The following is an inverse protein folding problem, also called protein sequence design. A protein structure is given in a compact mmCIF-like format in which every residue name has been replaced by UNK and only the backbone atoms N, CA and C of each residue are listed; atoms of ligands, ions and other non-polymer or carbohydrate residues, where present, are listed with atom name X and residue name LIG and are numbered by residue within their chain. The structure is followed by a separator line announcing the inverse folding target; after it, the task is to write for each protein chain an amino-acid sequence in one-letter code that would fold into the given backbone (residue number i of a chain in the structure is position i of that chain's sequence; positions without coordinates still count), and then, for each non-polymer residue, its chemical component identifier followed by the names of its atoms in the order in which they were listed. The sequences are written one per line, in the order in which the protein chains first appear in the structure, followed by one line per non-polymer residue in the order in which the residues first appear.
data_IF_117267982996
#
_entry.id   IF_117267982996
#
_cell.length_a   1.000
_cell.length_b   1.000
_cell.length_c   1.000
_cell.angle_alpha   90.00
_cell.angle_beta   90.00
_cell.angle_gamma   90.00
#
_symmetry.space_group_name_H-M   'P 1'
#
loop_
_entity.id
_entity.type
_entity.pdbx_description
1 polymer ?
#
# COMPACT_ATOMS: atom_id res chain seq x y z
N UNK A 1 -29.18 63.67 -54.08
CA UNK A 1 -30.41 64.73 -54.42
C UNK A 1 -29.66 65.84 -54.66
N UNK A 2 -28.68 66.65 -53.66
CA UNK A 2 -28.32 67.72 -54.02
C UNK A 2 -27.19 67.96 -55.28
N UNK A 3 -26.55 66.88 -55.62
CA UNK A 3 -25.62 67.06 -56.63
C UNK A 3 -26.01 67.35 -58.53
N UNK A 4 -27.40 66.50 -57.91
CA UNK A 4 -28.49 66.94 -59.43
C UNK A 4 -28.90 68.46 -59.71
N UNK A 5 -29.37 69.07 -58.21
CA UNK A 5 -29.45 70.62 -58.88
C UNK A 5 -28.68 71.60 -58.65
N UNK A 6 -27.59 71.36 -58.45
CA UNK A 6 -26.12 71.69 -58.70
C UNK A 6 -25.85 72.01 -60.26
N UNK A 7 -25.88 70.67 -60.74
CA UNK A 7 -25.56 70.76 -62.59
C UNK A 7 -26.92 71.24 -63.38
N UNK A 8 -27.96 71.12 -62.81
CA UNK A 8 -29.24 71.96 -63.51
C UNK A 8 -28.96 73.41 -63.10
N UNK A 9 -28.10 74.19 -62.68
CA UNK A 9 -28.35 75.56 -62.29
C UNK A 9 -27.49 75.98 -62.61
N UNK A 10 -26.50 75.54 -63.07
CA UNK A 10 -24.97 75.47 -63.75
C UNK A 10 -25.38 75.02 -65.25
N UNK A 11 -26.01 74.40 -65.75
CA UNK A 11 -26.74 74.35 -67.17
C UNK A 11 -28.11 75.96 -67.42
N UNK A 12 -28.40 76.18 -66.85
CA UNK A 12 -29.42 77.31 -67.24
C UNK A 12 -28.58 78.57 -67.19
N UNK A 13 -27.60 78.38 -66.04
CA UNK A 13 -26.95 79.59 -66.04
C UNK A 13 -25.87 80.16 -67.84
N UNK A 14 -25.62 78.64 -68.08
CA UNK A 14 -24.57 79.35 -69.24
C UNK A 14 -25.88 79.29 -70.31
N UNK A 15 -26.78 78.91 -70.58
CA UNK A 15 -28.15 78.95 -71.56
C UNK A 15 -28.59 80.31 -70.94
N UNK A 16 -28.32 81.28 -70.52
CA UNK A 16 -28.67 82.53 -69.64
C UNK A 16 -27.63 83.59 -71.05
N UNK A 17 -26.20 83.16 -70.56
CA UNK A 17 -25.32 83.85 -70.87
C UNK A 17 -25.34 83.97 -72.41
N UNK A 18 -25.41 82.85 -73.10
CA UNK A 18 -25.46 82.74 -74.54
C UNK A 18 -26.56 83.45 -75.40
N UNK A 19 -27.57 83.26 -74.69
CA UNK A 19 -28.97 84.72 -75.29
C UNK A 19 -28.64 86.13 -75.24
N UNK A 20 -27.81 86.38 -74.36
CA UNK A 20 -27.19 87.88 -74.46
C UNK A 20 -26.39 88.80 -75.42
N UNK A 21 -25.90 87.64 -75.79
CA UNK A 21 -24.50 88.02 -77.24
C UNK A 21 -25.76 88.06 -78.32
N UNK A 22 -26.51 87.35 -78.84
CA UNK A 22 -27.16 87.36 -79.88
C UNK A 22 -27.89 89.18 -79.75
N UNK A 23 -28.60 89.58 -78.63
CA UNK A 23 -29.35 90.81 -78.72
C UNK A 23 -28.59 91.98 -78.96
N UNK A 24 -27.19 91.55 -78.72
CA UNK A 24 -26.47 93.16 -78.87
C UNK A 24 -26.34 93.23 -80.21
N UNK A 25 -26.12 91.71 -81.15
CA UNK A 25 -25.89 91.70 -82.84
C UNK A 25 -27.05 92.62 -83.60
N UNK A 26 -28.63 92.14 -82.89
CA UNK A 26 -29.83 92.73 -83.27
C UNK A 26 -29.66 94.19 -83.40
N UNK A 27 -29.53 94.53 -82.55
CA UNK A 27 -29.16 96.34 -82.18
C UNK A 27 -28.52 97.24 -82.96
N UNK A 28 -27.42 96.17 -83.07
CA UNK A 28 -26.05 97.10 -84.15
C UNK A 28 -26.64 96.95 -85.77
N UNK A 29 -27.44 95.84 -85.61
CA UNK A 29 -27.66 96.10 -87.51
C UNK A 29 -29.10 96.98 -87.61
N UNK A 30 -30.08 97.19 -87.13
CA UNK A 30 -30.88 98.30 -86.66
C UNK A 30 -30.66 99.46 -86.53
N UNK A 31 -29.22 100.32 -86.28
CA UNK A 31 -28.88 101.43 -86.34
C UNK A 31 -28.07 101.61 -87.77
N UNK A 32 -27.65 100.54 -88.59
CA UNK A 32 -27.27 101.36 -89.75
C UNK A 32 -28.31 101.41 -90.42
N UNK A 33 -29.59 101.72 -90.62
CA UNK A 33 -30.35 101.52 -92.03
C UNK A 33 -31.13 102.43 -91.81
N UNK A 34 -30.33 103.49 -91.23
CA UNK A 34 -31.61 104.79 -91.05
C UNK A 34 -30.83 106.59 -91.67
N UNK A 35 -29.45 106.16 -92.42
CA UNK A 35 -28.87 107.59 -92.49
C UNK A 35 -28.30 107.49 -94.24
N UNK A 36 -29.00 108.55 -94.83
CA UNK A 36 -28.96 108.54 -96.09
C UNK A 36 -27.88 110.05 -96.48
N UNK A 37 -26.77 109.53 -96.85
CA UNK A 37 -24.80 110.04 -97.04
C UNK A 37 -24.31 109.05 -98.07
N UNK A 38 -23.18 109.48 -98.86
CA UNK A 38 -22.71 108.77 -100.60
C UNK A 38 -21.94 107.58 -99.84
N UNK A 39 -22.42 106.52 -101.21
CA UNK A 39 -22.41 105.08 -100.96
C UNK A 39 -20.50 104.53 -101.00
N UNK A 40 -19.61 105.30 -101.11
CA UNK A 40 -18.03 105.61 -100.89
C UNK A 40 -17.51 104.98 -99.54
N UNK A 41 -17.40 106.22 -98.62
CA UNK A 41 -16.69 105.72 -97.69
C UNK A 41 -17.08 105.80 -96.55
N UNK A 42 -19.02 105.14 -96.20
CA UNK A 42 -19.16 104.53 -94.80
C UNK A 42 -18.72 103.04 -95.32
N UNK A 43 -18.85 101.96 -96.26
CA UNK A 43 -18.65 100.83 -96.68
C UNK A 43 -17.43 101.06 -95.84
N UNK A 44 -16.38 101.66 -96.64
CA UNK A 44 -15.29 101.84 -95.68
C UNK A 44 -14.44 101.84 -94.12
N UNK A 45 -15.57 103.07 -93.85
CA UNK A 45 -15.33 103.02 -92.32
C UNK A 45 -16.27 101.73 -91.38
N UNK A 46 -17.37 101.21 -92.47
CA UNK A 46 -17.99 100.11 -91.51
C UNK A 46 -17.44 98.68 -91.93
N UNK A 47 -16.40 98.78 -92.49
CA UNK A 47 -15.57 97.58 -92.64
C UNK A 47 -14.45 97.62 -91.80
N UNK A 48 -13.70 98.71 -91.47
CA UNK A 48 -12.91 98.85 -90.59
C UNK A 48 -13.25 98.79 -89.30
N UNK A 49 -14.50 99.39 -88.90
CA UNK A 49 -14.70 99.14 -87.24
C UNK A 49 -15.70 97.51 -87.72
N UNK A 50 -15.94 96.80 -88.47
CA UNK A 50 -16.62 95.12 -88.08
C UNK A 50 -15.22 94.29 -88.28
N UNK A 51 -14.22 94.52 -88.61
CA UNK A 51 -13.00 94.08 -88.67
C UNK A 51 -11.83 94.26 -87.04
N UNK A 52 -12.50 95.69 -86.77
CA UNK A 52 -12.13 96.02 -85.28
C UNK A 52 -12.92 95.15 -83.92
N UNK A 53 -14.25 94.79 -84.53
CA UNK A 53 -15.13 94.37 -83.45
C UNK A 53 -14.67 92.72 -83.75
N UNK A 54 -14.84 92.37 -85.34
CA UNK A 54 -14.06 90.99 -84.95
C UNK A 54 -12.81 90.39 -84.91
N UNK A 55 -11.95 91.20 -84.38
CA UNK A 55 -11.05 91.61 -83.81
C UNK A 55 -10.53 91.30 -82.49
N UNK A 56 -11.33 92.21 -82.04
CA UNK A 56 -11.90 91.91 -80.04
C UNK A 56 -12.45 91.29 -79.69
N UNK A 57 -13.61 90.31 -80.19
CA UNK A 57 -14.10 89.18 -80.71
C UNK A 57 -13.52 87.96 -80.56
N UNK A 58 -12.18 87.86 -81.25
CA UNK A 58 -11.39 86.74 -81.00
C UNK A 58 -10.44 86.64 -79.69
N UNK A 59 -9.98 88.49 -79.77
CA UNK A 59 -9.07 88.02 -78.40
C UNK A 59 -10.08 87.99 -77.38
N UNK A 60 -11.41 88.38 -77.26
CA UNK A 60 -12.17 88.05 -75.83
C UNK A 60 -12.20 86.25 -76.22
N UNK A 61 -12.91 85.62 -77.36
CA UNK A 61 -13.15 84.13 -77.59
C UNK A 61 -11.63 83.46 -76.84
N UNK A 62 -10.48 83.89 -76.88
CA UNK A 62 -8.83 82.95 -77.22
C UNK A 62 -8.64 83.55 -75.66
N UNK A 63 -9.15 84.44 -74.91
CA UNK A 63 -9.09 84.79 -73.26
C UNK A 63 -10.29 83.91 -72.72
N UNK A 64 -11.46 83.60 -73.29
CA UNK A 64 -12.12 82.83 -72.70
C UNK A 64 -11.82 81.50 -72.35
N UNK A 65 -11.06 80.94 -74.02
CA UNK A 65 -10.70 79.87 -74.65
C UNK A 65 -9.23 79.13 -73.47
N UNK A 66 -8.62 80.21 -73.09
CA UNK A 66 -7.63 80.11 -72.11
C UNK A 66 -8.12 80.15 -70.88
N UNK A 67 -9.14 80.73 -70.19
CA UNK A 67 -9.91 80.31 -68.91
C UNK A 67 -9.92 79.18 -68.83
N UNK A 68 -10.37 78.57 -70.04
CA UNK A 68 -11.32 77.19 -69.83
C UNK A 68 -10.63 76.34 -69.86
N UNK A 69 -9.15 76.17 -70.39
CA UNK A 69 -7.71 75.45 -70.50
C UNK A 69 -7.67 75.25 -68.51
N UNK A 70 -7.33 76.46 -68.24
CA UNK A 70 -6.61 76.85 -66.77
C UNK A 70 -7.60 76.46 -65.55
N UNK A 71 -9.01 76.02 -66.15
CA UNK A 71 -10.07 75.76 -65.15
C UNK A 71 -10.25 73.99 -65.81
N UNK A 72 -10.14 73.77 -66.97
CA UNK A 72 -9.90 72.03 -67.20
C UNK A 72 -8.70 71.53 -66.48
N UNK A 73 -7.11 72.13 -66.63
CA UNK A 73 -6.33 71.73 -65.99
C UNK A 73 -6.11 72.20 -64.16
N UNK A 74 -6.76 72.45 -63.86
CA UNK A 74 -7.07 72.49 -62.52
C UNK A 74 -8.37 71.41 -61.86
N UNK A 75 -9.16 71.89 -62.43
CA UNK A 75 -9.91 70.61 -62.23
C UNK A 75 -9.66 69.23 -62.56
N UNK A 76 -7.90 68.41 -63.58
CA UNK A 76 -7.55 67.40 -63.28
C UNK A 76 -6.74 67.48 -62.46
N UNK A 77 -5.85 68.19 -61.90
CA UNK A 77 -5.42 68.21 -60.94
C UNK A 77 -6.21 67.61 -59.39
N UNK A 78 -7.34 68.67 -59.10
CA UNK A 78 -8.73 68.25 -58.01
C UNK A 78 -8.74 66.82 -58.26
N UNK A 79 -9.10 66.23 -59.67
CA UNK A 79 -9.64 64.86 -59.43
C UNK A 79 -8.63 64.04 -59.44
N UNK A 80 -7.31 64.59 -59.28
CA UNK A 80 -5.78 63.34 -58.83
C UNK A 80 -5.50 63.56 -57.80
N UNK A 81 -6.06 64.69 -56.71
CA UNK A 81 -6.00 64.77 -55.58
C UNK A 81 -6.76 64.26 -54.72
N UNK A 82 -8.32 63.79 -55.42
CA UNK A 82 -9.24 63.17 -54.80
C UNK A 82 -8.81 61.79 -55.08
N UNK A 83 -8.20 61.05 -56.35
CA UNK A 83 -7.90 59.36 -56.23
C UNK A 83 -6.89 59.07 -55.09
N UNK A 84 -5.72 60.31 -54.97
CA UNK A 84 -4.78 60.10 -54.03
C UNK A 84 -5.02 60.18 -52.53
N UNK A 85 -6.25 61.30 -52.16
CA UNK A 85 -6.90 61.01 -51.26
C UNK A 85 -8.07 59.71 -50.44
N UNK A 86 -8.33 59.28 -51.09
CA UNK A 86 -9.66 57.94 -51.79
C UNK A 86 -8.17 57.30 -51.96
N UNK A 87 -7.67 56.73 -52.30
CA UNK A 87 -6.63 55.28 -51.70
C UNK A 87 -5.58 56.16 -50.15
N UNK A 88 -5.53 56.81 -49.93
CA UNK A 88 -4.71 56.96 -48.17
C UNK A 88 -6.15 56.68 -47.73
N UNK A 89 -7.70 56.89 -47.25
CA UNK A 89 -8.30 56.53 -46.68
C UNK A 89 -8.55 55.07 -47.03
N UNK A 90 -8.77 54.53 -47.57
CA UNK A 90 -8.83 53.18 -48.00
C UNK A 90 -7.38 52.34 -47.62
N UNK A 91 -6.25 52.76 -47.93
CA UNK A 91 -5.01 52.00 -46.69
C UNK A 91 -5.34 52.26 -45.10
N UNK A 92 -5.90 54.04 -45.07
CA UNK A 92 -5.86 54.10 -43.36
C UNK A 92 -7.07 52.76 -42.54
N UNK A 93 -8.28 52.66 -43.53
CA UNK A 93 -9.33 51.49 -42.86
C UNK A 93 -8.45 50.36 -43.16
N UNK A 94 -7.98 49.83 -44.02
CA UNK A 94 -6.88 48.21 -43.84
C UNK A 94 -6.33 48.46 -43.02
N UNK A 95 -5.64 49.54 -42.24
CA UNK A 95 -4.93 49.47 -41.50
C UNK A 95 -5.33 49.52 -40.04
N UNK A 96 -6.47 50.09 -39.92
CA UNK A 96 -7.60 50.00 -38.75
C UNK A 96 -8.00 48.74 -38.56
N UNK A 97 -8.63 48.15 -39.83
CA UNK A 97 -8.73 46.80 -39.33
C UNK A 97 -7.96 45.74 -38.87
N UNK A 98 -6.72 45.82 -39.65
CA UNK A 98 -4.95 45.51 -39.13
C UNK A 98 -5.51 45.60 -37.49
N UNK A 99 -5.50 46.62 -37.31
CA UNK A 99 -5.12 46.92 -35.46
C UNK A 99 -6.28 46.31 -34.85
N UNK A 100 -7.52 46.18 -35.27
CA UNK A 100 -8.68 45.67 -34.85
C UNK A 100 -8.85 43.96 -34.59
N UNK A 101 -7.89 43.55 -35.16
CA UNK A 101 -7.57 42.36 -35.60
C UNK A 101 -6.99 41.71 -34.84
N UNK A 102 -5.67 42.77 -34.48
CA UNK A 102 -4.97 42.53 -33.40
C UNK A 102 -5.14 42.32 -31.84
N UNK A 103 -5.73 43.77 -31.69
CA UNK A 103 -6.54 43.66 -30.51
C UNK A 103 -7.45 42.67 -30.37
N UNK A 104 -7.95 42.07 -31.17
CA UNK A 104 -9.12 41.20 -30.58
C UNK A 104 -8.06 39.49 -30.82
N UNK A 105 -7.59 39.69 -31.05
CA UNK A 105 -6.04 38.44 -31.01
C UNK A 105 -5.46 38.68 -29.24
N UNK A 106 -5.02 39.69 -28.70
CA UNK A 106 -4.35 40.13 -27.80
C UNK A 106 -5.35 40.08 -26.78
N UNK A 107 -6.79 40.65 -26.67
CA UNK A 107 -8.28 40.07 -26.08
C UNK A 107 -8.25 38.56 -25.59
N UNK A 108 -7.92 37.62 -26.98
CA UNK A 108 -7.95 36.29 -26.83
C UNK A 108 -7.01 35.56 -25.87
N UNK A 109 -5.74 36.03 -26.08
CA UNK A 109 -4.48 35.69 -25.39
C UNK A 109 -5.00 36.48 -23.61
N UNK A 110 -5.20 37.33 -23.49
CA UNK A 110 -5.16 37.79 -22.59
C UNK A 110 -6.58 36.64 -21.50
N UNK A 111 -7.42 36.54 -21.74
CA UNK A 111 -8.51 35.46 -21.36
C UNK A 111 -8.21 34.19 -21.06
N UNK A 112 -7.29 33.73 -22.13
CA UNK A 112 -7.14 32.64 -21.91
C UNK A 112 -5.48 32.14 -20.97
N UNK A 113 -4.93 33.35 -21.04
CA UNK A 113 -4.11 33.69 -19.61
C UNK A 113 -4.94 33.65 -18.31
N UNK A 114 -6.05 34.49 -18.34
CA UNK A 114 -6.56 34.65 -17.12
C UNK A 114 -7.15 33.27 -16.43
N UNK A 115 -7.75 32.09 -17.46
CA UNK A 115 -8.16 31.09 -17.46
C UNK A 115 -7.23 30.01 -16.69
N UNK A 116 -6.03 30.38 -17.47
CA UNK A 116 -4.86 29.36 -16.69
C UNK A 116 -4.35 29.92 -15.59
N UNK A 117 -4.10 31.04 -15.22
CA UNK A 117 -4.06 31.63 -14.03
C UNK A 117 -4.90 30.97 -12.97
N UNK A 118 -6.00 31.17 -12.93
CA UNK A 118 -7.22 30.91 -12.38
C UNK A 118 -7.26 29.14 -12.10
N UNK A 119 -6.83 28.42 -12.99
CA UNK A 119 -6.48 26.59 -13.00
C UNK A 119 -4.99 26.48 -12.08
N UNK A 120 -4.06 27.47 -12.55
CA UNK A 120 -2.99 26.99 -11.45
C UNK A 120 -3.10 27.85 -9.94
N UNK A 121 -4.02 28.62 -9.92
CA UNK A 121 -4.67 28.58 -8.73
C UNK A 121 -5.13 27.63 -8.11
N UNK A 122 -6.48 27.17 -8.26
CA UNK A 122 -7.05 26.19 -7.87
C UNK A 122 -5.87 24.88 -7.67
N UNK A 123 -5.36 24.49 -8.45
CA UNK A 123 -4.14 23.45 -8.22
C UNK A 123 -3.26 23.97 -7.23
N UNK A 124 -2.63 25.12 -6.89
CA UNK A 124 -2.00 25.16 -5.90
C UNK A 124 -2.63 25.43 -4.40
N UNK A 125 -3.78 25.44 -4.29
CA UNK A 125 -5.06 25.38 -3.09
C UNK A 125 -4.86 24.08 -2.91
N UNK A 126 -5.19 22.45 -3.77
CA UNK A 126 -5.82 21.16 -3.84
C UNK A 126 -4.16 20.51 -2.85
N UNK A 127 -2.57 21.44 -3.92
CA UNK A 127 -1.54 20.75 -3.36
C UNK A 127 -1.26 21.12 -1.54
N UNK A 128 -1.89 22.64 -1.47
CA UNK A 128 -1.52 23.25 -0.05
C UNK A 128 -2.32 21.89 0.59
N UNK A 129 -3.58 22.33 0.64
CA UNK A 129 -4.86 20.93 1.49
C UNK A 129 -3.80 19.27 1.60
N UNK A 130 -3.19 18.88 0.56
CA UNK A 130 -3.00 17.70 0.58
C UNK A 130 -1.21 17.74 1.40
N UNK A 131 -0.92 18.80 1.02
CA UNK A 131 -0.12 19.40 1.91
C UNK A 131 0.04 19.34 3.29
N UNK A 132 -1.00 19.62 3.21
CA UNK A 132 -1.88 19.70 5.47
C UNK A 132 -2.57 18.56 5.81
N UNK A 133 -2.93 17.34 5.01
CA UNK A 133 -3.60 16.10 5.35
C UNK A 133 -2.11 15.07 5.78
N UNK A 134 -0.87 15.34 4.80
CA UNK A 134 -0.16 14.58 4.79
C UNK A 134 0.72 15.05 6.41
N UNK A 135 0.77 16.12 6.60
CA UNK A 135 1.12 16.56 7.92
C UNK A 135 0.69 16.40 9.05
N UNK A 136 -0.33 16.45 8.88
CA UNK A 136 -1.49 15.46 9.90
C UNK A 136 -1.59 14.10 9.95
N UNK A 137 -1.14 13.36 8.95
CA UNK A 137 -0.86 12.13 9.02
C UNK A 137 0.59 11.77 9.99
N UNK A 138 1.11 12.57 8.78
CA UNK A 138 2.64 12.14 9.77
C UNK A 138 3.05 12.56 11.35
N UNK A 139 2.21 13.36 11.89
CA UNK A 139 2.13 13.69 13.43
C UNK A 139 1.52 12.68 14.28
N UNK A 140 0.51 12.15 13.16
CA UNK A 140 -0.04 11.36 14.02
C UNK A 140 0.16 9.68 13.80
N UNK A 141 1.07 9.53 13.09
CA UNK A 141 2.16 8.44 12.90
C UNK A 141 2.81 8.12 14.12
N UNK A 142 3.64 9.83 14.46
CA UNK A 142 4.55 10.20 15.12
C UNK A 142 3.85 9.66 16.53
N UNK A 143 3.11 10.24 17.14
CA UNK A 143 2.27 9.72 18.26
C UNK A 143 2.19 8.33 18.73
N UNK A 144 1.97 8.11 17.32
CA UNK A 144 1.24 6.37 17.65
C UNK A 144 2.75 5.89 17.97
N UNK A 145 3.99 6.16 17.27
CA UNK A 145 4.90 5.53 17.32
C UNK A 145 5.65 5.92 18.83
N UNK A 146 5.54 6.80 19.63
CA UNK A 146 5.78 7.25 21.17
C UNK A 146 4.90 5.92 21.83
N UNK A 147 3.94 6.19 21.56
CA UNK A 147 3.08 5.43 22.51
C UNK A 147 3.45 4.02 22.26
N UNK A 148 4.25 3.40 20.82
CA UNK A 148 4.76 2.09 20.94
C UNK A 148 5.84 2.01 21.95
N UNK A 149 6.85 2.61 21.64
CA UNK A 149 7.78 3.00 22.53
C UNK A 149 7.72 2.68 23.93
N UNK A 150 6.56 3.44 24.50
CA UNK A 150 6.33 3.53 25.91
C UNK A 150 5.25 1.96 26.39
N UNK A 151 4.74 1.56 25.30
CA UNK A 151 4.45 -0.06 25.66
C UNK A 151 5.27 -1.04 25.77
N UNK A 152 6.50 -0.74 24.62
CA UNK A 152 7.59 -1.97 24.72
C UNK A 152 8.46 -1.97 25.46
N UNK A 153 8.70 -0.33 26.27
CA UNK A 153 9.39 -0.88 27.94
C UNK A 153 8.77 -0.97 28.80
N UNK A 154 7.30 -0.64 29.02
CA UNK A 154 6.35 -1.69 29.99
C UNK A 154 6.44 -3.05 29.87
N UNK A 155 6.47 -3.51 28.24
CA UNK A 155 6.32 -4.87 28.38
C UNK A 155 7.97 -5.65 28.80
N UNK A 156 9.18 -4.42 28.05
CA UNK A 156 10.62 -5.29 28.67
C UNK A 156 9.95 -4.91 30.32
N UNK A 157 9.46 -4.06 31.24
CA UNK A 157 9.83 -3.99 32.56
C UNK A 157 8.87 -5.38 32.91
N UNK A 158 7.60 -6.00 32.75
CA UNK A 158 7.01 -6.62 32.79
C UNK A 158 7.84 -8.11 32.79
N UNK A 159 8.50 -8.31 31.46
CA UNK A 159 9.47 -9.89 31.58
C UNK A 159 10.61 -9.90 32.48
N UNK A 160 11.46 -8.32 32.83
CA UNK A 160 11.99 -8.61 33.79
C UNK A 160 11.10 -8.66 35.39
N UNK A 161 10.28 -8.74 35.51
CA UNK A 161 9.72 -8.82 37.00
C UNK A 161 9.03 -10.28 36.95
N UNK A 162 8.60 -10.35 35.73
CA UNK A 162 8.42 -11.86 35.86
C UNK A 162 9.49 -13.13 35.81
N UNK A 163 10.43 -12.67 34.83
CA UNK A 163 11.49 -13.26 35.46
C UNK A 163 12.30 -13.72 36.71
N UNK A 164 12.39 -12.35 37.01
CA UNK A 164 12.70 -12.15 38.45
C UNK A 164 11.61 -12.96 39.45
N UNK A 165 10.36 -13.34 39.62
CA UNK A 165 9.11 -13.88 40.30
C UNK A 165 9.56 -15.53 39.56
N UNK A 166 9.79 -15.75 38.72
CA UNK A 166 9.96 -17.35 38.06
C UNK A 166 11.28 -17.32 39.31
N UNK A 167 12.63 -16.93 39.23
CA UNK A 167 13.53 -17.18 40.03
C UNK A 167 13.51 -17.18 41.28
N UNK A 168 12.49 -16.52 41.54
CA UNK A 168 12.36 -16.43 43.11
C UNK A 168 10.95 -17.94 43.91
N UNK A 169 10.40 -17.95 42.54
CA UNK A 169 9.89 -19.19 42.83
C UNK A 169 10.69 -20.61 42.63
N UNK A 170 11.84 -20.73 41.72
CA UNK A 170 12.22 -21.63 41.80
C UNK A 170 13.01 -22.21 43.08
N UNK A 171 13.54 -20.65 43.66
CA UNK A 171 14.25 -20.65 44.71
C UNK A 171 13.31 -20.62 45.98
N UNK A 172 12.01 -20.52 46.45
CA UNK A 172 11.17 -20.78 47.11
C UNK A 172 10.70 -22.59 46.86
N UNK A 173 10.92 -22.88 46.14
CA UNK A 173 10.71 -24.43 46.24
C UNK A 173 12.16 -25.40 45.98
N UNK A 174 12.87 -25.06 47.36
CA UNK A 174 14.06 -26.35 47.44
C UNK A 174 13.26 -26.75 48.62
N UNK A 175 13.58 -28.45 48.60
CA UNK A 175 13.68 -29.28 49.46
C UNK A 175 14.78 -30.23 49.72
N UNK A 176 14.65 -30.15 51.63
CA UNK A 176 15.91 -30.78 52.21
C UNK A 176 16.19 -32.39 51.63
N UNK A 177 16.86 -32.94 50.67
CA UNK A 177 16.76 -34.16 49.83
C UNK A 177 18.53 -34.95 50.31
N UNK A 178 18.65 -35.88 51.12
CA UNK A 178 19.86 -36.57 51.23
C UNK A 178 20.79 -35.63 52.37
N UNK A 179 20.17 -34.64 52.86
CA UNK A 179 20.74 -33.19 53.62
C UNK A 179 21.44 -32.19 52.78
N UNK A 180 21.03 -31.80 51.16
CA UNK A 180 20.98 -30.75 50.29
C UNK A 180 19.97 -30.14 50.09
N UNK A 181 19.55 -28.86 50.13
CA UNK A 181 18.70 -28.49 49.68
C UNK A 181 18.76 -28.48 47.97
N UNK A 182 17.83 -28.86 47.41
CA UNK A 182 17.77 -28.88 46.21
C UNK A 182 16.63 -28.72 45.47
N UNK A 183 16.22 -28.21 44.07
CA UNK A 183 14.79 -28.48 43.58
C UNK A 183 14.36 -29.10 43.56
N UNK A 184 12.67 -29.03 44.17
CA UNK A 184 11.62 -29.81 43.93
C UNK A 184 11.95 -30.92 42.38
N UNK A 185 11.44 -30.16 41.50
CA UNK A 185 11.81 -30.49 40.05
C UNK A 185 13.04 -31.62 39.45
N UNK A 186 14.43 -31.65 40.49
CA UNK A 186 15.71 -32.03 40.37
C UNK A 186 15.47 -33.38 41.16
N UNK A 187 14.59 -33.48 42.37
CA UNK A 187 14.71 -34.47 42.99
C UNK A 187 13.54 -35.01 42.79
N UNK A 188 12.43 -35.33 42.18
CA UNK A 188 11.35 -35.37 41.24
C UNK A 188 11.66 -36.33 40.10
N UNK A 189 12.67 -35.79 39.43
CA UNK A 189 13.77 -36.36 37.99
C UNK A 189 14.34 -37.42 38.43
N UNK A 190 14.95 -36.98 39.62
CA UNK A 190 16.32 -38.12 40.87
C UNK A 190 15.60 -39.61 40.90
N UNK A 191 14.56 -39.47 41.22
CA UNK A 191 14.05 -40.35 42.32
C UNK A 191 12.38 -41.20 40.80
N UNK A 192 12.27 -40.52 39.80
CA UNK A 192 11.64 -40.91 39.07
C UNK A 192 12.88 -41.54 37.70
N UNK A 193 13.47 -40.84 37.61
CA UNK A 193 14.71 -41.40 36.95
C UNK A 193 15.79 -43.26 37.20
N UNK A 194 15.62 -42.98 38.71
CA UNK A 194 15.88 -44.41 39.63
C UNK A 194 15.06 -45.32 39.67
N UNK A 195 14.04 -45.41 39.89
CA UNK A 195 13.49 -46.34 40.01
C UNK A 195 13.01 -46.39 38.52
N UNK A 196 12.62 -45.66 37.43
CA UNK A 196 12.76 -46.29 35.87
C UNK A 196 13.98 -47.66 35.44
N UNK A 197 14.91 -46.86 35.49
CA UNK A 197 16.43 -47.83 36.04
C UNK A 197 16.52 -49.05 36.64
N UNK A 198 16.16 -49.37 37.78
CA UNK A 198 15.76 -50.45 38.70
C UNK A 198 14.79 -51.37 38.18
N UNK A 199 13.53 -50.37 37.69
CA UNK A 199 12.28 -51.50 36.89
C UNK A 199 12.86 -52.45 36.34
N UNK A 200 13.49 -51.89 35.02
CA UNK A 200 14.21 -52.33 34.22
C UNK A 200 15.12 -53.07 34.20
N UNK A 201 15.78 -53.25 35.28
CA UNK A 201 17.24 -54.30 35.50
C UNK A 201 16.14 -55.10 35.88
N UNK A 202 15.04 -55.33 37.01
CA UNK A 202 14.42 -56.01 37.75
C UNK A 202 13.81 -56.93 36.33
N UNK A 203 12.70 -56.37 35.67
CA UNK A 203 12.23 -57.09 33.94
C UNK A 203 13.43 -57.96 33.69
N UNK A 204 14.41 -57.51 33.11
CA UNK A 204 15.55 -57.83 32.74
C UNK A 204 15.64 -59.32 33.32
N UNK A 205 16.02 -59.12 34.92
CA UNK A 205 16.48 -60.63 35.78
C UNK A 205 15.67 -61.16 35.54
N UNK A 206 14.39 -60.87 35.53
CA UNK A 206 12.80 -61.95 35.68
C UNK A 206 12.98 -62.54 34.31
N UNK A 207 13.04 -61.89 33.55
CA UNK A 207 13.07 -62.37 31.63
C UNK A 207 14.66 -63.41 31.62
N UNK A 208 15.36 -63.15 32.23
CA UNK A 208 16.47 -64.07 32.33
C UNK A 208 16.76 -65.56 33.16
N UNK A 209 15.76 -65.19 34.42
CA UNK A 209 15.43 -66.09 35.16
C UNK A 209 14.61 -67.25 34.58
N UNK A 210 13.81 -66.73 33.65
CA UNK A 210 12.60 -67.92 33.44
C UNK A 210 14.07 -68.88 32.51
N UNK A 211 14.83 -68.65 31.59
CA UNK A 211 15.76 -70.04 31.00
C UNK A 211 16.41 -70.58 32.11
N UNK A 212 17.30 -69.68 33.13
CA UNK A 212 17.46 -70.36 34.22
C UNK A 212 16.48 -71.33 35.07
N UNK A 213 15.24 -70.95 35.31
CA UNK A 213 14.21 -71.69 36.22
C UNK A 213 13.92 -72.87 35.36
N UNK A 214 14.69 -73.33 34.35
CA UNK A 214 14.29 -74.39 33.22
C UNK A 214 15.72 -75.53 33.75
N UNK A 215 16.43 -74.77 34.14
CA UNK A 215 17.31 -75.40 34.36
C UNK A 215 17.09 -76.76 35.82
N UNK A 216 16.92 -78.14 35.91
CA UNK A 216 16.92 -78.75 36.57
C UNK A 216 17.68 -78.34 37.64
N UNK A 217 17.24 -78.77 39.09
CA UNK A 217 17.76 -78.91 40.27
C UNK A 217 18.35 -77.21 40.75
N UNK A 218 19.04 -76.26 39.39
CA UNK A 218 19.81 -75.25 39.58
C UNK A 218 18.05 -74.30 39.75
N UNK A 219 17.24 -74.36 39.26
CA UNK A 219 16.12 -73.19 38.93
C UNK A 219 15.40 -72.36 40.12
N UNK A 220 15.58 -73.33 41.04
CA UNK A 220 14.67 -73.50 42.66
C UNK A 220 15.74 -71.90 43.38
N UNK A 221 17.28 -71.97 42.97
CA UNK A 221 18.58 -71.62 43.45
C UNK A 221 18.59 -70.15 42.66
N UNK A 222 17.78 -70.32 41.20
CA UNK A 222 17.89 -69.08 40.37
C UNK A 222 16.61 -68.06 40.94
N UNK A 223 15.15 -68.94 41.26
CA UNK A 223 14.06 -68.00 41.48
C UNK A 223 14.37 -67.22 42.82
N UNK A 224 15.07 -68.14 43.46
CA UNK A 224 15.34 -67.37 45.37
C UNK A 224 16.15 -66.39 45.14
N UNK A 225 17.21 -66.24 43.85
CA UNK A 225 18.29 -65.45 43.71
C UNK A 225 17.61 -64.07 43.22
N UNK A 226 16.61 -64.46 42.54
CA UNK A 226 15.95 -63.28 41.75
C UNK A 226 14.83 -62.38 42.29
N UNK A 227 14.27 -63.66 43.08
CA UNK A 227 13.56 -62.78 44.36
C UNK A 227 14.09 -61.97 45.35
N UNK A 228 15.35 -62.65 45.66
CA UNK A 228 15.48 -61.64 46.83
C UNK A 228 16.46 -60.37 46.11
N UNK A 229 16.58 -60.49 45.22
CA UNK A 229 17.06 -58.65 44.41
C UNK A 229 15.80 -58.06 43.91
N UNK A 230 14.73 -59.15 43.53
CA UNK A 230 13.50 -57.97 43.23
C UNK A 230 12.82 -57.56 44.44
N UNK A 231 13.13 -58.09 45.87
CA UNK A 231 12.87 -57.85 46.89
C UNK A 231 13.68 -56.75 47.26
N UNK A 232 15.04 -56.92 47.13
CA UNK A 232 15.71 -55.37 47.83
C UNK A 232 15.22 -54.36 46.57
N UNK A 233 15.21 -54.58 45.38
CA UNK A 233 14.87 -53.32 44.74
C UNK A 233 13.35 -52.45 44.98
N UNK A 234 12.54 -53.33 45.03
CA UNK A 234 11.46 -52.83 45.61
C UNK A 234 11.63 -52.51 47.20
N UNK A 235 11.85 -52.76 48.16
CA UNK A 235 12.49 -51.99 49.46
C UNK A 235 13.10 -50.75 48.41
N UNK A 236 14.31 -50.48 47.75
CA UNK A 236 15.08 -49.36 47.73
C UNK A 236 14.23 -48.59 46.91
N UNK A 237 13.36 -48.89 46.34
CA UNK A 237 12.48 -47.96 45.49
C UNK A 237 11.30 -47.12 46.11
N UNK A 238 10.67 -48.22 47.47
CA UNK A 238 9.97 -47.97 47.92
C UNK A 238 10.59 -46.89 49.56
N UNK A 239 11.79 -46.88 49.62
CA UNK A 239 12.53 -45.71 50.54
C UNK A 239 12.50 -44.52 49.88
N UNK A 240 12.94 -44.87 48.04
CA UNK A 240 13.25 -43.27 47.67
C UNK A 240 12.45 -42.27 47.40
N UNK A 241 10.86 -43.35 47.36
CA UNK A 241 9.62 -42.59 47.42
C UNK A 241 9.43 -41.88 48.07
N UNK A 242 9.21 -43.16 49.56
CA UNK A 242 9.35 -41.91 50.93
C UNK A 242 9.64 -40.78 51.45
N UNK A 243 11.28 -41.01 51.00
CA UNK A 243 11.78 -39.82 50.98
C UNK A 243 11.52 -38.98 50.24
N UNK A 244 11.10 -38.79 49.34
CA UNK A 244 10.19 -37.86 48.37
C UNK A 244 9.12 -37.43 48.80
N UNK A 245 8.32 -37.78 49.33
CA UNK A 245 6.68 -37.82 50.53
C UNK A 245 7.68 -36.84 51.30
N UNK A 246 8.31 -37.21 52.00
CA UNK A 246 8.82 -36.51 53.27
C UNK A 246 9.76 -35.43 52.74
N UNK A 247 10.65 -35.23 51.53
CA UNK A 247 11.19 -33.67 51.33
C UNK A 247 9.90 -33.26 50.62
N UNK A 248 9.13 -33.43 50.10
CA UNK A 248 7.76 -32.69 49.94
C UNK A 248 6.86 -32.39 51.18
N UNK A 249 6.87 -32.51 51.89
CA UNK A 249 6.05 -32.64 53.32
C UNK A 249 4.96 -33.05 53.25
N UNK A 250 4.89 -33.87 52.35
CA UNK A 250 3.40 -34.88 52.31
C UNK A 250 3.19 -36.10 52.98
N UNK A 251 4.46 -36.55 53.28
CA UNK A 251 4.44 -37.98 54.08
C UNK A 251 4.94 -37.48 55.84
N UNK A 252 4.67 -38.50 56.78
CA UNK A 252 5.44 -38.02 58.06
C UNK A 252 6.89 -38.59 57.95
N UNK A 253 7.85 -38.30 58.58
CA UNK A 253 9.39 -39.05 58.47
C UNK A 253 9.29 -40.59 58.62
N UNK A 254 8.19 -41.35 58.96
CA UNK A 254 8.35 -42.53 59.33
C UNK A 254 7.12 -43.48 58.78
N UNK A 255 7.66 -44.21 57.76
CA UNK A 255 6.55 -45.29 56.85
C UNK A 255 6.46 -46.64 57.27
N UNK A 256 5.46 -47.02 58.16
CA UNK A 256 5.55 -48.64 58.33
C UNK A 256 5.51 -49.62 57.29
N UNK A 257 5.15 -48.98 56.13
CA UNK A 257 5.00 -50.03 55.11
C UNK A 257 6.09 -50.63 53.77
N UNK A 258 7.35 -49.07 54.32
CA UNK A 258 8.59 -49.20 53.99
C UNK A 258 9.47 -50.10 54.38
N UNK A 259 8.94 -50.24 55.94
CA UNK A 259 9.57 -51.14 56.93
C UNK A 259 9.24 -52.70 57.29
N UNK A 260 7.78 -52.77 56.25
CA UNK A 260 6.92 -54.30 55.63
C UNK A 260 7.64 -54.81 55.13
N UNK A 261 7.87 -53.95 53.82
CA UNK A 261 7.98 -54.49 52.74
C UNK A 261 10.25 -54.88 52.71
N UNK A 262 11.06 -53.74 53.40
CA UNK A 262 12.19 -54.18 53.64
C UNK A 262 12.40 -55.68 54.67
N UNK A 263 11.59 -55.39 55.53
CA UNK A 263 11.50 -56.70 56.36
C UNK A 263 10.71 -58.05 56.27
N UNK A 264 10.75 -58.02 55.01
CA UNK A 264 10.24 -59.65 54.40
C UNK A 264 12.00 -60.53 54.38
N UNK A 265 11.40 -61.43 54.39
CA UNK A 265 12.88 -62.75 54.36
C UNK A 265 12.48 -63.86 52.96
N UNK A 266 13.22 -63.54 52.31
CA UNK A 266 13.16 -64.50 51.78
C UNK A 266 13.83 -66.14 51.88
N UNK A 267 13.06 -66.89 51.38
CA UNK A 267 13.15 -68.12 52.15
C UNK A 267 14.36 -68.73 51.17
N UNK A 268 15.42 -69.32 51.88
CA UNK A 268 16.78 -69.73 51.40
C UNK A 268 16.35 -71.28 50.56
N UNK A 269 17.22 -71.49 49.35
CA UNK A 269 17.07 -72.73 48.70
C UNK A 269 16.67 -73.91 49.43
N UNK A 270 17.33 -74.54 50.95
CA UNK A 270 17.23 -75.31 51.29
C UNK A 270 15.69 -75.53 52.17
N UNK A 271 15.32 -74.41 52.48
CA UNK A 271 13.57 -74.00 53.44
C UNK A 271 13.17 -74.43 51.86
N UNK A 272 12.93 -73.64 50.92
CA UNK A 272 12.12 -74.04 49.38
C UNK A 272 12.18 -75.09 48.96
N UNK A 273 13.47 -75.70 49.07
CA UNK A 273 13.26 -77.09 48.67
C UNK A 273 12.63 -78.57 49.59
N UNK A 274 12.57 -78.08 51.36
CA UNK A 274 12.15 -78.74 52.09
C UNK A 274 10.42 -78.71 51.87
N UNK A 275 10.28 -77.46 51.81
CA UNK A 275 8.56 -77.22 51.49
C UNK A 275 8.33 -77.72 50.05
N UNK A 276 8.98 -77.72 48.72
CA UNK A 276 8.57 -78.64 48.07
C UNK A 276 8.24 -80.17 48.33
N UNK A 277 9.21 -81.22 48.79
CA UNK A 277 9.07 -82.10 49.30
C UNK A 277 7.79 -82.02 50.15
N UNK A 278 7.79 -81.22 51.19
CA UNK A 278 6.84 -81.77 52.36
C UNK A 278 5.64 -81.62 51.92
N UNK A 279 4.92 -80.59 51.26
CA UNK A 279 3.53 -80.36 50.86
C UNK A 279 4.13 -79.54 49.37
N UNK A 280 3.80 -80.50 48.07
CA UNK A 280 3.66 -79.54 46.69
C UNK A 280 2.60 -79.26 46.38
N UNK A 281 1.21 -79.73 46.80
CA UNK A 281 0.04 -79.04 46.39
C UNK A 281 -0.26 -77.68 47.29
N UNK A 282 0.54 -77.83 48.34
CA UNK A 282 0.24 -76.51 49.36
C UNK A 282 0.86 -75.49 48.42
N UNK A 283 2.02 -75.70 48.05
CA UNK A 283 2.86 -74.51 47.48
C UNK A 283 2.41 -73.89 45.99
N UNK A 284 1.91 -75.12 45.30
CA UNK A 284 1.03 -74.91 44.26
C UNK A 284 -0.40 -74.07 44.35
N UNK A 285 -1.38 -74.13 45.48
CA UNK A 285 -2.32 -73.76 45.94
C UNK A 285 -1.64 -72.20 46.05
N UNK A 286 -0.25 -72.26 46.73
CA UNK A 286 0.03 -70.76 47.62
C UNK A 286 0.36 -70.07 46.11
N UNK A 287 1.07 -70.62 45.16
CA UNK A 287 1.45 -69.79 43.84
C UNK A 287 0.56 -69.65 43.00
N UNK A 288 -0.83 -70.72 42.94
CA UNK A 288 -1.87 -70.10 42.12
C UNK A 288 -2.75 -69.11 42.84
N UNK A 289 -3.24 -69.19 44.25
CA UNK A 289 -3.92 -68.05 44.48
C UNK A 289 -3.14 -66.03 44.18
N UNK A 290 -2.36 -66.09 43.78
CA UNK A 290 -1.38 -64.82 43.21
C UNK A 290 -1.76 -64.56 42.23
N UNK A 291 -1.94 -65.43 41.21
CA UNK A 291 -1.80 -65.44 39.69
C UNK A 291 -3.72 -65.05 39.39
N UNK A 292 -4.02 -63.93 38.35
CA UNK A 292 -4.92 -63.65 38.26
C UNK A 292 -5.44 -64.66 36.91
N UNK A 293 -6.22 -64.97 37.25
CA UNK A 293 -7.09 -66.51 36.11
C UNK A 293 -6.23 -67.40 36.31
N UNK A 294 -5.70 -68.06 37.19
CA UNK A 294 -4.80 -68.95 37.64
C UNK A 294 -5.53 -69.99 37.41
N UNK A 295 -7.07 -70.53 38.13
CA UNK A 295 -7.99 -71.32 37.89
C UNK A 295 -7.94 -72.67 36.62
N UNK A 296 -7.73 -71.95 35.11
CA UNK A 296 -7.29 -72.65 34.04
C UNK A 296 -6.06 -73.30 34.20
N UNK A 297 -5.30 -73.76 35.03
CA UNK A 297 -4.00 -74.22 35.19
C UNK A 297 -4.33 -75.57 35.70
N UNK A 298 -4.16 -76.61 34.36
CA UNK A 298 -3.71 -78.01 34.99
C UNK A 298 -3.11 -78.64 36.43
N UNK A 299 -3.75 -78.58 37.54
CA UNK A 299 -3.24 -79.24 38.84
C UNK A 299 -2.33 -80.18 38.15
N UNK A 300 -0.87 -80.25 38.67
CA UNK A 300 -0.09 -81.08 38.09
C UNK A 300 -0.27 -82.72 39.09
N UNK A 301 -0.03 -83.48 38.47
CA UNK A 301 -0.31 -84.80 39.48
C UNK A 301 1.05 -85.20 40.30
N UNK A 302 1.01 -84.71 41.38
CA UNK A 302 2.67 -84.19 42.20
C UNK A 302 2.66 -86.21 42.95
N UNK A 303 1.77 -87.45 42.79
CA UNK A 303 2.17 -88.42 43.25
C UNK A 303 2.65 -88.77 41.95
N UNK A 304 2.84 -89.06 40.78
CA UNK A 304 3.10 -90.27 39.67
C UNK A 304 4.10 -89.71 39.11
N UNK A 305 4.30 -88.27 39.05
CA UNK A 305 4.89 -87.45 38.17
C UNK A 305 6.74 -87.08 39.48
N UNK A 306 5.87 -86.81 40.27
CA UNK A 306 7.30 -86.56 41.16
C UNK A 306 8.21 -87.60 41.87
N UNK A 307 7.23 -89.15 41.91
CA UNK A 307 8.34 -90.39 41.85
C UNK A 307 8.95 -90.61 40.63
N UNK A 308 8.60 -90.59 39.51
CA UNK A 308 9.27 -90.41 38.86
C UNK A 308 9.83 -89.94 38.08
N UNK A 309 10.68 -88.38 38.61
CA UNK A 309 11.29 -87.34 38.41
C UNK A 309 12.75 -88.19 39.22
N UNK A 310 11.95 -88.19 40.86
CA UNK A 310 12.88 -88.38 41.73
C UNK A 310 13.66 -89.77 41.78
N UNK A 311 12.58 -90.72 40.87
CA UNK A 311 13.37 -91.87 40.58
C UNK A 311 14.60 -92.03 39.92
N UNK A 312 14.35 -91.26 38.57
CA UNK A 312 15.31 -91.54 38.07
C UNK A 312 16.00 -90.75 38.02
N UNK A 313 16.16 -89.05 38.79
CA UNK A 313 17.53 -88.65 39.37
C UNK A 313 18.07 -88.79 40.46
N UNK A 314 17.48 -90.02 40.87
CA UNK A 314 18.25 -90.35 42.50
C UNK A 314 19.33 -90.89 42.32
N UNK A 315 19.29 -91.73 41.12
CA UNK A 315 20.90 -92.58 40.60
C UNK A 315 21.82 -91.65 39.95
N UNK A 316 21.84 -90.32 40.22
CA UNK A 316 22.55 -89.34 39.43
C UNK A 316 23.12 -88.73 40.80
N UNK A 317 22.69 -88.98 42.19
CA UNK A 317 23.57 -88.70 43.00
C UNK A 317 24.04 -89.34 43.91
N UNK A 318 23.90 -90.32 44.27
CA UNK A 318 24.65 -91.04 44.94
C UNK A 318 25.98 -91.75 44.72
N UNK A 319 26.49 -90.71 44.05
CA UNK A 319 28.28 -90.38 43.79
C UNK A 319 28.23 -88.95 44.83
#
# INVERSE_FOLDING_TARGET
MILGVVLVMIALNVATLTLSSLNTLVSAAISAVTALEPVGDRDRRAKETAEQALEDQRARADRAVAEADGLRAERDRLSTDLDAAERRAAAALDEADGLRRETGRLAAELNAADDAAAEAVERARGLEDEAGRLVAELNAAKAEGLALATRVEDAADDVRGLRAALEAAEAAQLVEWGGEQVPVREVVQRVTGSISDRTARVAATNLGSMAGESIPFYGVAIVVAATTYELKSSCDSMREMHELEVALGVAPAEDPQVSQVCGMRVPSKAEVWQMIKDSPSTVWTAATNVIPDADDLPVPDFGGMWNSTIGWFGGWFEE
#
